data_IF_418801607266
#
_entry.id   IF_418801607266
#
_cell.length_a   1.000
_cell.length_b   1.000
_cell.length_c   1.000
_cell.angle_alpha   90.00
_cell.angle_beta   90.00
_cell.angle_gamma   90.00
#
_symmetry.space_group_name_H-M   'P 1'
#
loop_
_entity.id
_entity.type
_entity.pdbx_description
1 polymer ?
#
# COMPACT_ATOMS: atom_id res chain seq x y z
N UNK A 1 0.55 8.72 -12.59
CA UNK A 1 -0.63 8.36 -12.74
C UNK A 1 -1.23 6.94 -12.50
N UNK A 2 -0.63 6.35 -11.87
CA UNK A 2 -0.30 4.47 -11.93
C UNK A 2 -1.67 4.09 -11.18
N UNK A 3 -1.98 4.49 -9.68
CA UNK A 3 -3.04 4.35 -9.23
C UNK A 3 -4.51 4.04 -9.78
N UNK A 4 -4.54 5.33 -10.61
CA UNK A 4 -6.02 5.63 -11.25
C UNK A 4 -5.69 5.07 -12.21
N UNK A 5 -4.64 4.20 -12.79
CA UNK A 5 -4.91 3.41 -14.29
C UNK A 5 -4.94 1.92 -13.55
N UNK A 6 -5.50 1.68 -12.37
CA UNK A 6 -5.22 0.33 -11.78
C UNK A 6 -7.43 1.15 -11.17
N UNK A 7 -7.53 1.84 -10.69
CA UNK A 7 -9.11 2.08 -11.19
C UNK A 7 -9.18 1.66 -12.37
N UNK A 8 -9.32 2.09 -13.36
CA UNK A 8 -9.77 2.35 -14.45
C UNK A 8 -9.88 0.36 -15.14
N UNK A 9 -9.09 -0.47 -14.93
CA UNK A 9 -8.55 -1.51 -15.81
C UNK A 9 -9.61 -2.57 -14.78
N UNK A 10 -10.36 -3.86 -15.54
CA UNK A 10 -10.51 -4.72 -15.00
C UNK A 10 -8.88 -5.74 -14.82
N UNK A 11 -9.26 -6.10 -13.83
CA UNK A 11 -8.42 -7.40 -12.89
C UNK A 11 -8.78 -7.85 -11.87
N UNK A 12 -8.69 -9.63 -11.67
CA UNK A 12 -8.89 -10.06 -10.69
C UNK A 12 -8.65 -9.80 -8.92
N UNK A 13 -8.91 -10.41 -8.30
CA UNK A 13 -7.79 -10.55 -6.93
C UNK A 13 -6.70 -10.75 -6.89
N UNK A 14 -6.54 -12.18 -7.71
CA UNK A 14 -5.52 -12.80 -7.94
C UNK A 14 -4.52 -12.59 -8.48
N UNK A 15 -4.98 -11.22 -9.61
CA UNK A 15 -4.09 -10.45 -10.34
C UNK A 15 -3.53 -9.42 -9.59
N UNK A 16 -4.16 -8.55 -8.80
CA UNK A 16 -3.70 -8.03 -7.57
C UNK A 16 -3.11 -8.39 -6.36
N UNK A 17 -3.11 -9.51 -6.04
CA UNK A 17 -2.38 -10.50 -5.56
C UNK A 17 -0.88 -10.71 -6.08
N UNK A 18 -0.66 -10.85 -6.87
CA UNK A 18 0.55 -10.99 -8.27
C UNK A 18 1.23 -9.66 -8.10
N UNK A 19 0.58 -8.54 -8.56
CA UNK A 19 0.98 -7.23 -8.42
C UNK A 19 1.81 -6.80 -6.86
N UNK A 20 0.63 -7.78 -6.09
CA UNK A 20 1.66 -7.28 -4.57
C UNK A 20 2.59 -8.13 -4.29
N UNK A 21 2.39 -9.20 -4.72
CA UNK A 21 3.69 -10.03 -4.24
C UNK A 21 5.03 -10.09 -5.60
N UNK A 22 4.91 -8.76 -6.17
CA UNK A 22 6.08 -8.48 -7.55
C UNK A 22 7.40 -8.15 -7.03
N UNK A 23 8.12 -9.41 -7.12
CA UNK A 23 9.50 -9.13 -6.20
C UNK A 23 10.36 -8.52 -7.09
N UNK A 24 10.76 -7.81 -8.47
CA UNK A 24 11.31 -7.31 -9.05
C UNK A 24 11.34 -5.46 -9.33
N UNK A 25 10.47 -5.20 -9.07
CA UNK A 25 9.60 -3.85 -8.72
C UNK A 25 9.02 -3.18 -7.59
N UNK A 26 9.41 -2.59 -6.74
CA UNK A 26 9.16 -1.96 -5.32
C UNK A 26 7.93 -1.53 -5.65
N UNK A 27 8.44 0.00 -7.04
CA UNK A 27 7.51 0.63 -7.47
C UNK A 27 5.76 0.18 -7.47
N UNK A 28 6.05 -0.94 -8.16
CA UNK A 28 4.39 -1.96 -8.64
C UNK A 28 4.14 -2.15 -7.49
N UNK A 29 4.83 -3.19 -5.90
CA UNK A 29 4.09 -3.24 -5.26
C UNK A 29 3.19 -1.91 -4.57
N UNK A 30 4.31 -0.79 -4.32
CA UNK A 30 3.48 0.03 -3.42
C UNK A 30 2.29 1.13 -4.20
N UNK A 31 2.19 0.66 -5.89
CA UNK A 31 0.87 1.02 -6.35
C UNK A 31 -0.47 0.50 -6.44
N UNK A 32 0.36 -1.17 -6.30
CA UNK A 32 -1.09 -1.77 -5.80
C UNK A 32 -1.37 -1.93 -4.00
N UNK A 33 -0.30 -1.77 -2.92
CA UNK A 33 -0.56 -1.62 -2.08
C UNK A 33 -1.21 -0.65 -1.86
N UNK A 34 -1.02 0.85 -2.29
CA UNK A 34 -1.89 2.04 -2.50
C UNK A 34 -3.22 1.93 -2.46
N UNK A 35 -3.28 1.21 -3.78
CA UNK A 35 -5.00 1.14 -4.29
C UNK A 35 -5.00 0.39 -3.80
N UNK A 36 -5.28 -1.14 -3.05
CA UNK A 36 -5.74 -1.52 -1.81
C UNK A 36 -6.08 -0.62 -0.63
N UNK A 37 -5.77 0.02 -0.34
CA UNK A 37 -5.58 1.24 0.36
C UNK A 37 -7.03 2.25 0.01
N UNK A 38 -7.00 2.40 -1.09
CA UNK A 38 -8.05 3.21 -1.63
C UNK A 38 -9.07 2.23 -1.73
N UNK A 39 -9.23 0.86 -1.97
CA UNK A 39 -10.50 0.67 -2.49
C UNK A 39 -11.05 -0.27 -1.44
N UNK A 40 -10.64 -0.70 -0.74
CA UNK A 40 -10.81 -1.71 0.09
C UNK A 40 -11.91 -1.02 1.76
N UNK A 41 -12.62 -2.08 2.44
CA UNK A 41 -13.19 -1.44 2.93
C UNK A 41 -12.43 -1.50 4.25
N UNK A 42 -12.51 -0.66 5.10
CA UNK A 42 -11.30 -0.90 6.48
C UNK A 42 -11.62 -1.89 7.23
N UNK A 43 -12.57 -2.93 7.32
CA UNK A 43 -12.46 -4.19 7.64
C UNK A 43 -12.12 -5.04 7.28
N UNK A 44 -11.56 -4.78 6.09
CA UNK A 44 -10.91 -5.47 5.12
C UNK A 44 -9.64 -5.65 4.61
N UNK A 45 -9.23 -4.45 5.24
CA UNK A 45 -7.74 -3.69 4.69
C UNK A 45 -6.52 -3.97 5.66
N UNK A 46 -6.56 -4.87 6.84
CA UNK A 46 -5.69 -5.48 7.87
C UNK A 46 -5.74 -6.89 6.48
N UNK A 47 -6.40 -8.11 6.78
CA UNK A 47 -6.65 -9.21 6.34
C UNK A 47 -5.86 -9.42 4.61
N UNK A 48 -5.93 -8.23 4.05
CA UNK A 48 -5.49 -7.98 2.48
C UNK A 48 -3.55 -7.59 2.51
N UNK A 49 -3.12 -7.01 3.86
CA UNK A 49 -2.04 -6.02 4.30
C UNK A 49 -1.04 -6.60 5.20
N UNK A 50 -1.77 -7.76 5.95
CA UNK A 50 -1.08 -8.17 7.01
C UNK A 50 0.17 -9.01 6.43
N UNK A 51 0.19 -9.69 5.76
CA UNK A 51 1.20 -10.71 5.16
C UNK A 51 2.49 -9.82 4.76
N UNK A 52 2.54 -8.51 4.65
CA UNK A 52 3.17 -7.29 4.16
C UNK A 52 3.86 -6.41 4.79
N UNK A 53 3.29 -6.03 6.17
CA UNK A 53 4.20 -5.54 7.34
C UNK A 53 5.10 -5.73 7.73
N UNK A 54 5.85 -7.21 7.37
CA UNK A 54 7.15 -7.60 7.88
C UNK A 54 8.03 -7.44 6.70
N UNK A 55 7.02 -7.11 5.99
CA UNK A 55 8.50 -6.92 4.48
C UNK A 55 9.52 -6.33 4.27
N UNK A 56 10.71 -7.09 4.16
CA UNK A 56 12.10 -6.45 4.41
C UNK A 56 12.71 -5.88 3.08
N UNK A 57 11.48 -6.01 2.22
CA UNK A 57 12.14 -5.41 0.73
C UNK A 57 12.61 -4.23 0.64
N UNK A 58 13.67 -3.93 0.53
CA UNK A 58 14.27 -2.06 0.91
C UNK A 58 13.70 -1.35 -0.79
N UNK A 59 13.74 -0.42 -0.96
CA UNK A 59 13.43 0.82 -1.96
C UNK A 59 14.82 1.05 -2.52
N UNK A 60 15.84 0.61 -2.58
CA UNK A 60 17.08 0.13 -3.18
C UNK A 60 17.57 1.75 -3.48
N UNK A 61 17.71 1.99 -4.79
CA UNK A 61 18.66 3.30 -5.25
C UNK A 61 17.27 4.65 -5.06
N UNK A 62 16.16 4.17 -4.97
CA UNK A 62 14.81 4.86 -4.80
C UNK A 62 14.83 5.76 -3.72
N UNK A 63 15.55 4.78 -2.20
CA UNK A 63 15.88 5.84 -0.68
C UNK A 63 16.79 7.16 -0.93
N UNK A 64 17.63 7.10 -1.83
CA UNK A 64 18.21 8.25 -1.98
C UNK A 64 18.14 9.02 -3.21
N UNK A 65 16.95 9.00 -3.84
CA UNK A 65 16.39 9.97 -4.96
C UNK A 65 14.97 10.80 -4.12
N UNK A 66 14.14 10.39 -3.19
CA UNK A 66 12.81 11.02 -2.32
C UNK A 66 13.20 10.73 -1.35
N UNK A 67 13.31 11.98 -0.14
CA UNK A 67 13.53 11.74 0.89
C UNK A 67 11.81 11.67 1.50
N UNK A 68 12.06 11.21 2.79
CA UNK A 68 10.74 11.14 3.35
C UNK A 68 10.25 9.67 3.02
N UNK A 69 10.82 8.92 2.57
CA UNK A 69 10.55 7.16 1.88
C UNK A 69 10.89 6.26 2.83
N UNK A 70 9.91 5.14 3.48
CA UNK A 70 9.98 3.82 3.83
C UNK A 70 11.46 3.54 3.98
N UNK A 71 12.00 2.74 4.65
CA UNK A 71 13.13 2.13 4.35
C UNK A 71 12.91 0.85 3.55
N UNK A 72 11.31 0.29 4.19
CA UNK A 72 11.13 -1.29 3.78
C UNK A 72 9.73 -0.49 3.23
N UNK A 73 9.19 -1.87 2.57
CA UNK A 73 7.77 -2.28 2.32
C UNK A 73 6.93 -2.56 3.14
N UNK A 74 7.73 -3.33 4.45
CA UNK A 74 6.79 -3.27 5.74
C UNK A 74 6.27 -1.78 6.16
N UNK A 75 7.55 -1.07 6.69
CA UNK A 75 7.24 0.33 7.10
C UNK A 75 6.51 1.15 6.04
N UNK A 76 6.65 0.88 5.06
CA UNK A 76 5.27 1.90 3.81
C UNK A 76 4.16 1.52 4.33
N UNK A 77 3.99 -0.10 3.80
CA UNK A 77 2.37 -0.54 4.67
C UNK A 77 1.68 0.12 5.82
N UNK A 78 2.86 0.08 6.87
CA UNK A 78 2.67 0.65 8.50
C UNK A 78 1.85 2.45 8.24
N UNK A 79 3.15 2.94 6.90
CA UNK A 79 2.80 4.27 7.00
C UNK A 79 0.94 4.45 6.09
N UNK A 80 0.72 3.48 5.46
CA UNK A 80 -1.18 3.40 5.11
C UNK A 80 -1.78 3.43 5.98
N UNK A 81 -1.12 2.40 6.79
CA UNK A 81 -2.50 2.38 8.01
C UNK A 81 -2.45 3.80 8.89
N UNK A 82 -1.30 4.48 9.40
CA UNK A 82 -0.92 5.39 10.30
C UNK A 82 -1.98 6.85 9.53
N UNK A 83 -1.18 6.84 8.24
CA UNK A 83 -1.05 8.04 7.80
C UNK A 83 -2.46 8.77 7.39
N UNK A 84 -3.14 9.86 7.38
CA UNK A 84 -4.66 10.05 7.11
C UNK A 84 -4.49 10.93 5.53
N UNK A 85 -3.51 11.27 5.01
CA UNK A 85 -3.04 11.51 3.96
C UNK A 85 -1.71 11.19 3.02
N UNK A 86 -2.06 10.85 1.91
CA UNK A 86 -0.36 10.37 1.00
C UNK A 86 0.13 11.43 -0.16
N UNK A 87 0.95 12.32 0.26
CA UNK A 87 1.86 13.32 0.17
C UNK A 87 0.89 14.25 -0.38
N UNK A 88 -0.17 14.78 0.81
CA UNK A 88 -1.17 15.67 0.47
C UNK A 88 -2.51 15.17 -0.31
N UNK A 89 -2.37 13.86 -0.49
CA UNK A 89 -3.80 13.36 -1.26
C UNK A 89 -4.79 12.90 0.17
N UNK A 90 -5.96 12.76 0.56
CA UNK A 90 -6.44 12.27 1.82
C UNK A 90 -7.10 10.78 1.42
N UNK A 91 -6.50 10.19 2.14
CA UNK A 91 -7.01 8.79 2.02
C UNK A 91 -8.33 8.79 3.08
N UNK A 92 -9.20 7.43 2.41
CA UNK A 92 -10.30 7.09 2.46
C UNK A 92 -10.52 6.92 4.45
N UNK A 93 -10.85 7.36 5.39
CA UNK A 93 -11.26 7.70 6.55
C UNK A 93 -10.84 6.27 7.36
N UNK A 94 -10.18 6.02 7.93
CA UNK A 94 -10.63 4.69 8.75
C UNK A 94 -11.57 5.08 9.84
N UNK A 95 -12.26 4.22 10.69
CA UNK A 95 -12.96 3.77 11.36
C UNK A 95 -11.98 4.12 12.89
N UNK A 96 -12.58 4.81 14.26
CA UNK A 96 -11.94 4.83 15.14
C UNK A 96 -11.71 3.01 15.85
N UNK A 97 -12.87 2.35 15.41
CA UNK A 97 -13.05 0.75 15.50
C UNK A 97 -12.38 -0.19 15.16
N UNK A 98 -12.02 0.72 13.83
CA UNK A 98 -10.54 -0.51 12.75
C UNK A 98 -9.31 0.09 13.39
N UNK A 99 -9.07 1.15 13.42
CA UNK A 99 -7.85 1.55 13.74
C UNK A 99 -7.22 1.10 14.92
N UNK A 100 -8.23 0.55 16.00
CA UNK A 100 -7.88 -0.01 17.60
C UNK A 100 -7.86 -1.65 17.56
N UNK A 101 -7.97 -2.27 16.01
CA UNK A 101 -7.57 -3.64 16.13
C UNK A 101 -6.38 -3.51 14.99
N UNK A 102 -5.91 -2.94 14.04
CA UNK A 102 -4.63 -2.81 13.49
C UNK A 102 -3.80 -2.32 14.70
#
# INVERSE_FOLDING_TARGET
CCVFRLFTLEHTEDELQTLLDHRVSVCARCVGLLYVRFTHRPEKLWDMLEEYVLDEMDFGPLKGKMQGLPNTIGEYVETLFMKEKYFGTPLPRLPAGVRRKL
#
